data_IF_127850687181
#
_entry.id   IF_127850687181
#
_cell.length_a   1.000
_cell.length_b   1.000
_cell.length_c   1.000
_cell.angle_alpha   90.00
_cell.angle_beta   90.00
_cell.angle_gamma   90.00
#
_symmetry.space_group_name_H-M   'P 1'
#
loop_
_entity.id
_entity.type
_entity.pdbx_description
1 polymer ?
#
# COMPACT_ATOMS: atom_id res chain seq x y z
N UNK A 1 -1.90 5.08 3.26
CA UNK A 1 -2.15 3.74 1.97
C UNK A 1 -0.42 4.23 1.24
N UNK A 2 0.37 3.29 0.86
CA UNK A 2 1.53 3.10 0.38
C UNK A 2 1.37 3.82 -0.77
N UNK A 3 0.22 3.92 -1.74
CA UNK A 3 -0.02 4.55 -2.96
C UNK A 3 0.25 6.42 -2.52
N UNK A 4 -0.52 6.97 -1.58
CA UNK A 4 0.01 8.82 -1.37
C UNK A 4 1.38 9.05 -1.93
N UNK A 5 2.32 8.57 -2.13
CA UNK A 5 3.55 8.78 -3.10
C UNK A 5 3.45 9.37 -4.62
N UNK A 6 1.73 8.41 -5.20
CA UNK A 6 1.92 8.93 -6.50
C UNK A 6 1.18 10.79 -6.23
N UNK A 7 0.03 11.31 -5.17
CA UNK A 7 -0.23 12.14 -5.25
C UNK A 7 0.94 13.39 -5.09
N UNK A 8 1.72 13.05 -3.98
CA UNK A 8 2.63 13.41 -4.25
C UNK A 8 3.81 13.45 -5.38
N UNK A 9 4.24 12.73 -6.00
CA UNK A 9 4.86 12.56 -7.11
C UNK A 9 4.21 13.40 -7.95
N UNK A 10 2.42 13.65 -8.00
CA UNK A 10 2.39 14.46 -9.42
C UNK A 10 2.22 16.16 -8.91
N UNK A 11 2.27 16.25 -7.43
CA UNK A 11 3.07 17.91 -7.02
C UNK A 11 3.83 18.24 -7.00
N UNK A 12 4.92 17.44 -7.30
CA UNK A 12 6.36 17.67 -7.07
C UNK A 12 7.09 17.34 -8.30
N UNK A 13 5.95 16.78 -9.83
CA UNK A 13 6.22 16.97 -11.15
C UNK A 13 5.96 18.42 -11.18
N UNK A 14 4.97 19.02 -10.96
CA UNK A 14 4.83 20.47 -10.81
C UNK A 14 5.86 21.29 -10.69
N UNK A 15 6.68 20.93 -9.82
CA UNK A 15 8.05 21.82 -9.70
C UNK A 15 8.92 21.98 -10.32
N UNK A 16 8.89 20.54 -11.17
CA UNK A 16 10.23 19.76 -12.04
C UNK A 16 10.90 18.61 -11.36
N UNK A 17 10.51 18.29 -10.08
CA UNK A 17 11.39 17.43 -9.15
C UNK A 17 10.60 15.82 -9.42
N UNK A 18 11.53 15.16 -10.07
CA UNK A 18 11.31 13.66 -10.42
C UNK A 18 10.80 12.91 -9.15
N UNK A 19 9.75 12.26 -8.92
CA UNK A 19 9.52 11.50 -7.84
C UNK A 19 9.40 9.96 -8.27
N UNK A 20 10.04 9.24 -8.01
CA UNK A 20 9.57 7.71 -8.75
C UNK A 20 8.55 7.09 -7.07
N UNK A 21 7.54 7.03 -7.87
CA UNK A 21 6.43 5.54 -7.59
C UNK A 21 6.91 4.65 -7.03
N UNK A 22 6.82 3.91 -5.82
CA UNK A 22 6.91 2.79 -5.29
C UNK A 22 8.61 2.83 -4.68
N UNK A 23 9.57 3.92 -5.02
CA UNK A 23 10.54 4.01 -3.96
C UNK A 23 10.65 4.02 -2.31
N UNK A 24 9.93 5.21 -1.94
CA UNK A 24 10.70 5.42 -0.22
C UNK A 24 8.55 4.91 0.16
N UNK A 25 7.66 4.82 -0.39
CA UNK A 25 6.42 4.12 0.46
C UNK A 25 6.23 2.90 0.54
N UNK A 26 6.77 2.01 -0.42
CA UNK A 26 7.12 1.03 -0.62
C UNK A 26 7.78 -0.01 -0.15
N UNK A 27 8.31 0.31 1.05
CA UNK A 27 9.45 -0.39 2.23
C UNK A 27 9.10 -0.79 3.27
N UNK A 28 9.58 -1.86 3.28
CA UNK A 28 9.05 -2.43 4.73
C UNK A 28 9.68 -1.63 6.27
N UNK A 29 10.37 -0.43 5.51
CA UNK A 29 10.91 0.02 6.45
C UNK A 29 9.57 1.73 6.50
N UNK A 30 8.95 1.62 5.64
CA UNK A 30 8.09 2.62 5.84
C UNK A 30 6.34 1.92 6.58
N UNK A 31 6.95 0.65 6.59
CA UNK A 31 5.79 -0.15 7.59
C UNK A 31 6.20 0.02 8.87
N UNK A 32 7.22 -0.13 8.94
CA UNK A 32 8.68 0.17 11.01
C UNK A 32 8.23 1.35 10.99
N UNK A 33 7.56 2.83 10.41
CA UNK A 33 7.09 3.97 10.86
C UNK A 33 6.33 3.48 11.38
N UNK A 34 5.56 2.84 11.30
CA UNK A 34 3.86 2.94 11.82
C UNK A 34 3.94 1.88 13.00
N UNK A 35 4.80 0.73 12.81
CA UNK A 35 4.77 -0.28 13.70
C UNK A 35 5.62 0.06 15.20
N UNK A 36 6.84 0.89 14.89
CA UNK A 36 7.39 0.99 16.25
C UNK A 36 6.27 2.30 17.26
N UNK A 37 5.93 2.83 16.71
CA UNK A 37 4.95 3.99 18.03
C UNK A 37 3.87 2.71 18.36
N UNK A 38 3.05 1.67 17.80
CA UNK A 38 2.05 1.09 17.48
C UNK A 38 2.67 0.17 19.06
N UNK A 39 3.80 -0.23 18.87
CA UNK A 39 4.16 -1.36 20.17
C UNK A 39 4.93 -0.40 21.40
N UNK A 40 5.06 0.56 21.39
CA UNK A 40 5.17 1.39 22.33
C UNK A 40 4.09 2.10 23.06
N UNK A 41 3.03 2.27 22.37
CA UNK A 41 1.62 3.07 22.63
C UNK A 41 0.99 1.76 23.32
N UNK A 42 1.30 0.42 22.47
CA UNK A 42 0.94 -0.49 23.46
C UNK A 42 1.31 -0.64 24.63
N UNK A 43 2.39 -0.38 24.79
CA UNK A 43 3.39 -0.93 26.57
C UNK A 43 2.90 0.31 27.52
N UNK A 44 2.39 1.62 26.60
CA UNK A 44 2.11 2.59 27.84
C UNK A 44 0.52 2.68 27.48
N UNK A 45 0.25 1.41 27.78
CA UNK A 45 -1.14 1.05 27.86
C UNK A 45 -2.64 1.74 26.97
N UNK A 46 -2.25 2.58 26.01
CA UNK A 46 -2.83 3.25 25.30
C UNK A 46 -3.37 2.44 23.37
N UNK A 47 -4.50 1.71 24.11
CA UNK A 47 -4.40 0.59 23.43
C UNK A 47 -5.28 0.89 22.07
N UNK A 48 -6.15 1.69 22.68
CA UNK A 48 -7.10 2.64 21.57
C UNK A 48 -6.13 2.83 20.05
N UNK A 49 -5.37 3.69 20.75
CA UNK A 49 -4.52 5.00 20.01
C UNK A 49 -4.00 3.79 19.09
N UNK A 50 -2.84 3.06 19.86
CA UNK A 50 -2.07 1.90 19.08
C UNK A 50 -2.78 0.83 17.90
N UNK A 51 -3.76 0.53 18.01
CA UNK A 51 -4.64 -0.05 17.01
C UNK A 51 -4.90 0.34 15.85
N UNK A 52 -4.99 1.78 15.83
CA UNK A 52 -4.71 2.12 14.62
C UNK A 52 -3.80 2.19 14.11
N UNK A 53 -2.59 2.36 14.36
CA UNK A 53 -1.24 1.89 13.69
C UNK A 53 -0.70 0.79 13.86
N UNK A 54 -1.52 -0.32 14.21
CA UNK A 54 -1.03 -1.83 14.16
C UNK A 54 -2.02 -1.96 12.88
N UNK A 55 -3.41 -1.42 12.43
CA UNK A 55 -3.84 -1.60 11.14
C UNK A 55 -3.32 -1.34 10.08
N UNK A 56 -3.15 0.17 10.57
CA UNK A 56 -2.62 1.31 9.27
C UNK A 56 -0.91 0.17 8.55
N UNK A 57 -0.19 -0.24 9.85
CA UNK A 57 1.05 -1.00 9.74
C UNK A 57 0.73 -2.55 8.87
N UNK A 58 -0.31 -3.37 9.62
CA UNK A 58 -0.78 -4.61 8.75
C UNK A 58 -1.52 -4.37 7.05
N UNK A 59 -2.10 -3.09 7.03
CA UNK A 59 -2.34 -2.57 5.59
C UNK A 59 -1.10 -2.25 4.85
N UNK A 60 -0.11 -1.70 5.58
CA UNK A 60 1.43 -1.52 4.53
C UNK A 60 1.91 -3.13 4.42
N UNK A 61 2.02 -3.84 5.12
CA UNK A 61 2.70 -5.32 4.63
C UNK A 61 1.70 -6.08 4.32
N UNK A 62 0.30 -5.92 4.17
CA UNK A 62 -0.91 -6.84 3.29
C UNK A 62 -0.08 -6.07 1.97
N UNK A 63 -0.33 -5.24 1.34
CA UNK A 63 0.08 -4.54 0.12
C UNK A 63 1.48 -4.55 -0.42
N UNK A 64 2.60 -4.81 0.62
CA UNK A 64 3.90 -5.04 0.09
C UNK A 64 4.13 -6.38 -0.22
N UNK A 65 3.39 -7.60 0.70
CA UNK A 65 3.62 -8.46 0.40
C UNK A 65 2.45 -9.23 -1.33
N UNK A 66 1.50 -8.45 -1.10
CA UNK A 66 0.30 -8.72 -2.45
C UNK A 66 1.38 -7.64 -3.89
N UNK A 67 2.25 -6.42 -3.78
CA UNK A 67 3.06 -6.43 -4.64
C UNK A 67 4.26 -7.18 -4.72
N UNK A 68 4.48 -8.06 -3.81
CA UNK A 68 6.01 -8.97 -3.78
C UNK A 68 5.72 -10.56 -4.68
N UNK A 69 4.38 -10.30 -4.20
CA UNK A 69 4.06 -12.10 -4.42
C UNK A 69 3.00 -12.00 -6.14
N UNK A 70 2.28 -11.04 -6.21
CA UNK A 70 1.66 -10.56 -6.89
C UNK A 70 1.91 -9.62 -8.79
N UNK A 71 2.65 -9.05 -8.19
CA UNK A 71 3.59 -7.76 -8.94
C UNK A 71 3.00 -8.03 -10.53
N UNK A 72 1.59 -7.37 -10.99
CA UNK A 72 0.92 -7.43 -11.88
C UNK A 72 1.68 -6.34 -13.11
N UNK A 73 2.34 -5.40 -12.62
CA UNK A 73 3.10 -4.52 -13.19
C UNK A 73 5.16 -4.46 -13.78
N UNK A 74 4.93 -4.02 -14.78
CA UNK A 74 6.30 -3.94 -15.51
C UNK A 74 7.25 -3.19 -14.99
N UNK A 75 7.10 -2.70 -13.89
CA UNK A 75 7.59 -1.59 -13.12
C UNK A 75 8.38 -2.54 -12.26
N UNK A 76 8.67 -3.45 -11.93
CA UNK A 76 9.18 -4.17 -10.91
C UNK A 76 8.43 -4.92 -9.66
N UNK A 77 9.14 -5.27 -8.92
CA UNK A 77 8.71 -5.36 -7.80
C UNK A 77 8.75 -4.67 -6.46
N UNK A 78 8.87 -5.11 -5.01
CA UNK A 78 9.36 -4.11 -4.01
C UNK A 78 10.90 -4.23 -3.68
N UNK A 79 11.07 -2.74 -3.04
CA UNK A 79 12.27 -1.99 -3.07
C UNK A 79 12.58 -3.00 -1.45
N UNK A 80 13.30 -4.06 -1.37
CA UNK A 80 12.79 -4.59 0.58
C UNK A 80 13.98 -3.53 1.28
N UNK A 81 15.09 -3.39 0.41
CA UNK A 81 16.36 -2.71 1.55
C UNK A 81 16.60 -1.09 1.11
N UNK A 82 15.38 -0.55 0.57
CA UNK A 82 15.98 1.19 0.51
C UNK A 82 16.18 2.10 1.32
N UNK A 83 16.55 2.69 1.47
CA UNK A 83 17.83 3.14 0.63
C UNK A 83 19.12 2.71 0.24
N UNK A 84 19.52 1.76 1.31
CA UNK A 84 20.35 0.40 1.19
C UNK A 84 20.83 0.08 -0.12
N UNK A 85 19.58 -0.72 -0.14
CA UNK A 85 20.19 -0.87 -1.98
C UNK A 85 18.74 -0.83 -2.88
N UNK A 86 18.97 -0.73 -4.20
CA UNK A 86 17.91 -0.47 -5.26
C UNK A 86 17.63 -1.99 -6.12
N UNK A 87 17.86 -3.11 -5.31
CA UNK A 87 17.53 -4.16 -5.49
C UNK A 87 16.28 -4.37 -5.80
N UNK A 88 15.38 -4.96 -6.70
CA UNK A 88 14.22 -4.70 -6.74
C UNK A 88 14.25 -6.87 -6.13
N UNK A 89 13.09 -6.76 -5.85
CA UNK A 89 12.46 -8.35 -5.10
C UNK A 89 11.30 -8.64 -5.86
N UNK A 90 10.69 -9.47 -6.00
CA UNK A 90 9.72 -10.06 -6.84
C UNK A 90 9.20 -11.51 -7.18
N UNK A 91 8.45 -12.31 -7.31
CA UNK A 91 8.39 -13.41 -7.89
C UNK A 91 7.33 -13.23 -8.80
N UNK A 92 6.54 -12.24 -8.66
CA UNK A 92 6.00 -11.67 -10.34
C UNK A 92 4.79 -12.83 -10.75
N UNK A 93 3.99 -13.60 -9.74
CA UNK A 93 2.91 -15.21 -10.02
C UNK A 93 2.59 -14.08 -11.60
N UNK A 94 1.93 -13.06 -11.62
CA UNK A 94 1.09 -12.43 -12.87
C UNK A 94 1.57 -11.58 -13.64
N UNK A 95 3.16 -11.56 -13.22
CA UNK A 95 4.03 -11.02 -14.72
C UNK A 95 4.21 -11.25 -16.11
N UNK A 96 3.95 -11.97 -15.96
CA UNK A 96 4.02 -13.26 -16.96
C UNK A 96 2.27 -13.10 -18.36
N UNK A 97 1.55 -12.56 -17.27
CA UNK A 97 0.19 -12.72 -17.89
C UNK A 97 -0.31 -11.39 -18.21
N UNK A 98 0.81 -10.35 -18.12
CA UNK A 98 0.79 -8.76 -17.70
C UNK A 98 0.70 -8.25 -18.90
N UNK A 99 0.19 -7.64 -20.28
CA UNK A 99 -0.17 -6.51 -21.12
C UNK A 99 -0.71 -5.23 -20.54
N UNK A 100 0.15 -4.17 -20.95
CA UNK A 100 -0.56 -2.99 -20.50
C UNK A 100 -2.29 -3.24 -20.40
N UNK A 101 -3.04 -3.65 -20.62
CA UNK A 101 -4.49 -4.00 -20.55
C UNK A 101 -5.11 -4.20 -19.98
N UNK A 102 -3.92 -5.40 -18.92
CA UNK A 102 -4.45 -6.73 -18.31
C UNK A 102 -4.13 -6.34 -17.00
N UNK A 103 -3.03 -4.81 -17.02
CA UNK A 103 -2.67 -4.35 -15.37
C UNK A 103 -3.98 -3.17 -15.35
N UNK A 104 -4.58 -2.36 -16.33
CA UNK A 104 -5.59 -1.98 -16.24
C UNK A 104 -6.95 -2.66 -15.85
N UNK A 105 -6.95 -3.68 -16.25
CA UNK A 105 -7.88 -4.57 -15.58
C UNK A 105 -8.05 -4.96 -13.92
N UNK A 106 -6.99 -5.51 -13.90
CA UNK A 106 -6.56 -5.89 -12.27
C UNK A 106 -7.26 -4.57 -11.53
N UNK A 107 -6.83 -3.29 -11.82
CA UNK A 107 -6.49 -2.22 -11.02
C UNK A 107 -8.04 -1.55 -11.09
N UNK A 108 -9.26 -2.16 -12.51
CA UNK A 108 -10.35 -1.51 -12.43
C UNK A 108 -11.20 -2.68 -11.20
N UNK A 109 -10.88 -3.79 -11.63
CA UNK A 109 -11.72 -5.24 -10.66
C UNK A 109 -11.52 -4.94 -9.64
N UNK A 110 -10.04 -4.23 -8.78
CA UNK A 110 -10.02 -4.24 -7.32
C UNK A 110 -11.18 -2.89 -6.83
N UNK A 111 -11.19 -1.84 -7.61
CA UNK A 111 -11.47 -0.79 -7.55
C UNK A 111 -13.39 -0.87 -7.22
N UNK A 112 -13.73 -2.21 -8.25
CA UNK A 112 -15.28 -2.68 -8.26
C UNK A 112 -15.55 -3.18 -7.34
N UNK A 113 -14.07 -4.25 -6.94
CA UNK A 113 -14.93 -5.08 -5.14
C UNK A 113 -14.37 -3.97 -3.92
N UNK A 114 -13.74 -3.32 -4.08
CA UNK A 114 -14.02 -2.47 -3.10
C UNK A 114 -14.99 -1.59 -2.66
N UNK A 115 -15.68 -0.84 -4.21
CA UNK A 115 -16.84 -0.56 -4.12
C UNK A 115 -18.01 -1.07 -3.69
N UNK A 116 -18.29 -2.24 -4.23
CA UNK A 116 -18.72 -3.75 -3.99
C UNK A 116 -18.92 -3.52 -2.07
N UNK A 117 -17.68 -4.34 -1.99
CA UNK A 117 -17.88 -3.97 -0.19
C UNK A 117 -18.33 -2.95 0.55
N UNK A 118 -17.52 -1.45 0.33
CA UNK A 118 -18.18 -0.75 0.99
C UNK A 118 -20.01 -0.47 0.47
N UNK A 119 -20.69 -0.60 -0.50
CA UNK A 119 -21.53 -0.83 -0.19
C UNK A 119 -22.29 -1.57 0.49
N UNK A 120 -21.62 -3.08 0.49
CA UNK A 120 -22.30 -4.09 1.63
C UNK A 120 -22.41 -3.53 2.93
N UNK A 121 -20.84 -2.99 3.19
CA UNK A 121 -20.32 -2.49 4.66
C UNK A 121 -21.85 -1.45 4.92
N UNK A 122 -22.45 -0.42 4.40
CA UNK A 122 -23.07 0.76 4.23
C UNK A 122 -24.39 -0.37 4.34
N UNK A 123 -25.05 -0.79 3.79
CA UNK A 123 -26.27 -1.81 4.04
C UNK A 123 -26.10 -2.02 4.93
N UNK A 124 -25.13 -3.50 5.38
CA UNK A 124 -25.39 -3.97 6.64
C UNK A 124 -24.96 -3.51 7.79
N UNK A 125 -23.96 -2.78 7.70
CA UNK A 125 -23.20 -1.97 9.27
C UNK A 125 -22.99 -0.70 9.35
N UNK A 126 -23.64 0.20 8.03
CA UNK A 126 -24.39 1.54 8.31
C UNK A 126 -22.59 2.18 8.50
N UNK A 127 -21.59 2.27 8.27
CA UNK A 127 -20.18 2.22 8.40
C UNK A 127 -20.02 4.04 8.75
N UNK A 128 -21.07 4.59 7.74
CA UNK A 128 -21.51 6.16 7.80
C UNK A 128 -21.74 7.09 9.07
N UNK A 129 -22.26 5.92 10.45
CA UNK A 129 -22.54 6.33 11.29
C UNK A 129 -21.09 6.46 12.36
N UNK A 130 -20.08 5.47 11.99
CA UNK A 130 -18.89 5.06 12.57
C UNK A 130 -17.67 6.25 12.12
N UNK A 131 -17.63 7.07 10.86
CA UNK A 131 -17.18 8.06 10.38
C UNK A 131 -17.15 9.29 10.75
#
# INVERSE_FOLDING_TARGET
>A
MPDIDILLGKFLSSFGVEFWHRTFTHTPFFGLLFLVPACILWGMNKKKLAMYFFVTTFGIFMHLLLDFTLSPDLAGGVLLFYPLSYADYGIGILGSLTTLQTMQLYAAMDAIILMLWLWHEEWKHKIRDYL
#
